data_IF_761372056540
#
_entry.id   IF_761372056540
#
_cell.length_a   1.000
_cell.length_b   1.000
_cell.length_c   1.000
_cell.angle_alpha   90.00
_cell.angle_beta   90.00
_cell.angle_gamma   90.00
#
_symmetry.space_group_name_H-M   'P 1'
#
loop_
_entity.id
_entity.type
_entity.pdbx_description
1 polymer ?
#
# COMPACT_ATOMS: atom_id res chain seq x y z
N UNK A 1 29.31 -6.52 -3.48
CA UNK A 1 28.41 -6.73 -4.33
C UNK A 1 27.24 -6.21 -5.17
N UNK A 2 26.24 -5.90 -3.54
CA UNK A 2 24.85 -5.08 -3.83
C UNK A 2 24.77 -3.80 -4.99
N UNK A 3 25.73 -3.05 -4.45
CA UNK A 3 25.77 -1.67 -5.30
C UNK A 3 26.10 -1.46 -5.96
N UNK A 4 26.57 -2.32 -6.88
CA UNK A 4 27.79 -2.69 -8.26
C UNK A 4 26.57 -3.42 -9.34
N UNK A 5 26.70 -2.18 -10.27
CA UNK A 5 25.75 -2.69 -11.50
C UNK A 5 25.37 -4.10 -11.85
N UNK A 6 26.76 -4.91 -12.08
CA UNK A 6 26.79 -6.48 -12.74
C UNK A 6 26.61 -7.42 -11.10
N UNK A 7 26.86 -6.96 -9.91
CA UNK A 7 26.82 -7.90 -8.72
C UNK A 7 25.76 -7.60 -8.32
N UNK A 8 25.14 -6.91 -8.26
CA UNK A 8 23.74 -6.69 -7.73
C UNK A 8 22.53 -7.35 -8.31
N UNK A 9 22.27 -8.15 -9.21
CA UNK A 9 21.91 -9.05 -10.65
C UNK A 9 22.39 -10.37 -9.88
N UNK A 10 23.59 -10.54 -9.78
CA UNK A 10 23.91 -11.69 -9.19
C UNK A 10 23.44 -12.11 -7.80
N UNK A 11 23.86 -10.88 -7.22
CA UNK A 11 22.78 -10.91 -5.19
C UNK A 11 21.21 -11.14 -5.78
N UNK A 12 20.45 -10.42 -6.71
CA UNK A 12 19.33 -10.97 -6.57
C UNK A 12 18.97 -12.26 -6.99
N UNK A 13 19.85 -12.74 -7.70
CA UNK A 13 19.61 -14.07 -8.22
C UNK A 13 19.92 -15.20 -6.66
N UNK A 14 20.60 -14.48 -6.03
CA UNK A 14 21.18 -15.45 -4.74
C UNK A 14 19.74 -15.19 -3.83
N UNK A 15 19.24 -13.89 -3.41
CA UNK A 15 18.26 -13.45 -2.73
C UNK A 15 16.77 -14.30 -3.70
N UNK A 16 16.53 -14.92 -4.21
CA UNK A 16 15.35 -15.56 -4.89
C UNK A 16 15.37 -16.87 -4.60
N UNK A 17 16.91 -17.44 -4.77
CA UNK A 17 16.92 -18.93 -4.56
C UNK A 17 17.25 -19.22 -2.81
N UNK A 18 17.34 -18.17 -1.90
CA UNK A 18 17.00 -18.27 -0.31
C UNK A 18 16.32 -19.12 0.11
N UNK A 19 16.35 -20.39 1.05
CA UNK A 19 15.38 -21.14 1.07
C UNK A 19 14.98 -21.39 2.53
N UNK A 20 16.60 -20.38 3.80
CA UNK A 20 16.56 -20.64 5.12
C UNK A 20 16.34 -19.12 5.19
N UNK A 21 15.48 -19.06 6.61
CA UNK A 21 15.34 -17.66 7.07
C UNK A 21 16.56 -17.04 7.50
N UNK A 22 17.59 -17.68 8.13
CA UNK A 22 19.11 -17.54 8.81
C UNK A 22 19.75 -17.02 7.87
N UNK A 23 19.69 -17.70 6.75
CA UNK A 23 20.63 -16.81 5.62
C UNK A 23 20.17 -15.59 4.99
N UNK A 24 18.96 -15.32 4.64
CA UNK A 24 18.32 -13.73 5.03
C UNK A 24 18.79 -12.90 5.91
N UNK A 25 18.45 -13.19 7.17
CA UNK A 25 18.76 -12.68 8.45
C UNK A 25 20.25 -12.24 8.40
N UNK A 26 21.35 -13.20 7.97
CA UNK A 26 22.89 -13.04 7.57
C UNK A 26 23.25 -11.78 6.42
N UNK A 27 22.43 -11.69 5.45
CA UNK A 27 22.66 -10.90 4.26
C UNK A 27 21.46 -9.77 4.94
N UNK A 28 21.02 -9.73 5.69
CA UNK A 28 20.11 -8.19 6.03
C UNK A 28 21.56 -7.80 7.12
N UNK A 29 21.76 -8.76 8.26
CA UNK A 29 22.66 -7.76 9.05
C UNK A 29 24.27 -7.36 8.36
N UNK A 30 24.28 -8.02 6.80
CA UNK A 30 25.35 -7.46 6.39
C UNK A 30 25.31 -6.38 5.47
N UNK A 31 24.40 -6.01 5.26
CA UNK A 31 23.70 -4.77 4.85
C UNK A 31 23.56 -3.56 5.60
N UNK A 32 23.23 -4.23 6.73
CA UNK A 32 22.79 -2.96 7.75
C UNK A 32 24.35 -2.47 8.32
N UNK A 33 25.27 -3.59 8.68
CA UNK A 33 26.60 -3.48 9.13
C UNK A 33 27.01 -1.88 8.34
N UNK A 34 27.06 -0.86 8.84
CA UNK A 34 28.71 0.19 8.44
C UNK A 34 29.79 -0.06 8.82
N UNK A 35 30.01 -1.36 7.74
CA UNK A 35 31.34 -1.85 7.95
C UNK A 35 32.60 -0.82 6.34
N UNK A 36 31.88 0.58 6.40
CA UNK A 36 32.56 0.62 5.05
C UNK A 36 33.13 2.33 5.29
N UNK A 37 34.15 2.46 4.82
CA UNK A 37 35.19 4.05 5.39
C UNK A 37 34.52 5.23 5.61
N UNK A 38 33.48 5.26 4.35
CA UNK A 38 32.41 6.33 4.75
C UNK A 38 31.50 6.62 5.74
N UNK A 39 31.07 5.66 6.57
CA UNK A 39 30.51 5.34 7.80
C UNK A 39 29.01 5.34 7.60
N UNK A 40 28.65 5.27 5.78
CA UNK A 40 27.74 4.94 5.24
C UNK A 40 27.02 3.55 5.20
N UNK A 41 25.80 3.02 5.54
CA UNK A 41 25.64 1.64 5.45
C UNK A 41 25.99 1.21 3.38
N UNK A 42 25.51 -0.49 3.82
CA UNK A 42 25.62 -1.16 2.54
C UNK A 42 24.37 -0.86 1.36
N UNK A 43 23.41 -0.34 2.32
CA UNK A 43 22.34 -0.17 2.24
C UNK A 43 21.89 0.92 1.25
N UNK A 44 22.71 2.18 2.05
CA UNK A 44 22.49 3.06 1.35
C UNK A 44 23.40 3.64 0.39
N UNK A 45 24.41 2.99 0.49
CA UNK A 45 25.14 2.94 -0.96
C UNK A 45 24.04 2.22 -2.44
N UNK A 46 23.66 0.93 -2.38
CA UNK A 46 22.58 0.40 -2.55
C UNK A 46 22.04 1.39 -3.70
N UNK A 47 21.05 2.27 -2.49
CA UNK A 47 19.89 3.27 -2.82
C UNK A 47 20.69 4.53 -3.63
N UNK A 48 21.96 4.71 -3.67
CA UNK A 48 22.40 6.33 -3.49
C UNK A 48 23.32 5.71 -5.28
N UNK A 49 23.24 4.63 -5.51
CA UNK A 49 23.39 4.02 -6.80
C UNK A 49 22.31 3.55 -7.58
N UNK A 50 21.18 3.32 -7.45
CA UNK A 50 20.20 3.34 -8.37
C UNK A 50 20.04 1.75 -8.13
N UNK A 51 20.56 0.86 -7.70
CA UNK A 51 20.84 -0.46 -7.50
C UNK A 51 19.28 -1.08 -6.51
N UNK A 52 18.13 -0.61 -6.82
CA UNK A 52 16.71 -0.03 -6.37
C UNK A 52 16.18 -1.60 -6.20
N UNK A 53 16.63 -2.48 -7.80
CA UNK A 53 15.64 -4.11 -7.89
C UNK A 53 16.32 -4.91 -6.90
N UNK A 54 17.38 -4.92 -6.31
CA UNK A 54 17.58 -5.29 -4.48
C UNK A 54 16.72 -5.11 -3.52
N UNK A 55 16.07 -3.79 -3.36
CA UNK A 55 15.72 -3.90 -2.36
C UNK A 55 14.04 -4.21 -2.70
N UNK A 56 13.48 -4.17 -4.07
CA UNK A 56 12.42 -4.90 -4.00
C UNK A 56 12.43 -6.73 -4.58
N UNK A 57 13.78 -7.12 -4.70
CA UNK A 57 14.21 -8.74 -3.93
C UNK A 57 13.46 -9.08 -2.79
N UNK A 58 14.37 -8.17 -1.99
CA UNK A 58 14.47 -8.35 -1.02
C UNK A 58 12.93 -8.33 0.10
N UNK A 59 12.47 -7.61 -0.52
CA UNK A 59 10.56 -6.54 0.10
C UNK A 59 9.80 -7.88 -0.30
N UNK A 60 10.21 -8.62 -1.62
CA UNK A 60 9.52 -10.07 -2.04
C UNK A 60 9.81 -10.99 -1.61
N UNK A 61 11.08 -11.61 -1.22
CA UNK A 61 11.49 -12.44 0.13
C UNK A 61 10.93 -12.08 0.91
N UNK A 62 10.84 -11.55 2.25
CA UNK A 62 10.44 -11.36 3.05
C UNK A 62 8.87 -11.59 3.27
N UNK A 63 8.18 -11.04 2.17
CA UNK A 63 6.60 -11.58 2.09
C UNK A 63 5.71 -12.79 1.53
N UNK A 64 6.91 -13.95 1.62
CA UNK A 64 6.86 -15.32 1.40
C UNK A 64 6.62 -15.80 2.47
N UNK A 65 5.92 -16.97 3.11
CA UNK A 65 5.52 -17.35 4.12
C UNK A 65 6.46 -17.98 4.79
N UNK A 66 7.67 -18.36 4.59
CA UNK A 66 8.70 -18.62 5.56
C UNK A 66 9.50 -17.83 5.76
N UNK A 67 9.24 -16.04 5.41
CA UNK A 67 10.55 -15.18 5.65
C UNK A 67 9.46 -14.04 6.50
N UNK A 68 8.25 -14.45 6.54
CA UNK A 68 7.20 -13.52 7.22
C UNK A 68 8.12 -12.29 8.38
N UNK A 69 8.94 -13.28 9.73
CA UNK A 69 9.23 -13.19 10.94
C UNK A 69 10.48 -12.15 10.28
N UNK A 70 11.40 -11.54 9.06
CA UNK A 70 12.28 -10.91 9.04
C UNK A 70 11.72 -9.41 8.29
N UNK A 71 10.29 -9.43 7.99
CA UNK A 71 9.71 -8.27 7.60
C UNK A 71 10.25 -7.20 8.53
N UNK A 72 9.84 -6.71 10.24
CA UNK A 72 10.62 -6.45 11.05
C UNK A 72 11.81 -5.69 10.73
N UNK A 73 13.05 -6.68 10.40
CA UNK A 73 14.40 -6.27 10.54
C UNK A 73 14.47 -5.54 8.99
N UNK A 74 14.03 -5.95 7.87
CA UNK A 74 13.83 -5.19 6.62
C UNK A 74 13.64 -3.85 6.89
N UNK A 75 12.14 -3.58 7.49
CA UNK A 75 11.11 -2.74 7.33
C UNK A 75 12.79 -1.39 8.69
N UNK A 76 13.16 -2.01 9.41
CA UNK A 76 13.58 -1.15 10.34
C UNK A 76 15.11 -0.54 9.56
N UNK A 77 15.77 -1.44 9.06
CA UNK A 77 16.87 -1.67 8.24
C UNK A 77 16.64 -0.30 7.19
N UNK A 78 15.60 -0.60 6.10
CA UNK A 78 14.96 0.36 5.14
C UNK A 78 14.64 1.64 5.50
N UNK A 79 14.45 1.65 6.53
CA UNK A 79 13.95 3.30 6.98
C UNK A 79 15.29 4.26 7.43
N UNK A 80 15.83 3.15 8.21
CA UNK A 80 17.12 3.77 8.69
C UNK A 80 17.92 4.21 7.81
N UNK A 81 18.45 3.54 6.60
CA UNK A 81 18.63 3.47 5.15
C UNK A 81 18.53 4.78 4.47
N UNK A 82 17.22 5.12 4.70
CA UNK A 82 16.73 6.47 4.30
C UNK A 82 16.94 7.53 5.01
N UNK A 83 17.35 7.48 6.24
CA UNK A 83 17.44 8.27 7.67
C UNK A 83 16.22 8.69 7.95
N UNK A 84 15.66 7.79 8.39
CA UNK A 84 14.12 7.72 8.97
C UNK A 84 14.38 6.65 10.03
N UNK A 85 14.08 7.79 11.62
CA UNK A 85 14.00 6.88 12.67
C UNK A 85 13.12 5.59 13.03
N UNK A 86 11.81 5.54 11.96
CA UNK A 86 11.06 4.65 12.41
C UNK A 86 10.28 4.97 13.25
N UNK A 87 10.57 6.26 13.57
CA UNK A 87 8.84 6.71 14.77
C UNK A 87 7.70 7.28 13.68
N UNK A 88 6.47 6.62 14.07
CA UNK A 88 5.39 7.01 13.61
C UNK A 88 5.19 8.59 14.10
N UNK A 89 4.90 9.69 12.87
CA UNK A 89 4.86 10.73 13.01
C UNK A 89 3.41 11.06 13.75
N UNK A 90 3.46 12.12 14.33
CA UNK A 90 2.54 12.67 15.42
C UNK A 90 1.62 13.10 14.46
N UNK A 91 -0.10 13.18 15.25
CA UNK A 91 -1.40 13.24 14.28
C UNK A 91 -1.15 15.00 14.10
N UNK A 92 -0.60 15.88 14.62
CA UNK A 92 -0.88 17.32 14.80
C UNK A 92 0.00 18.31 14.30
N UNK A 93 1.88 17.98 14.06
CA UNK A 93 2.25 18.31 13.25
C UNK A 93 1.91 19.14 11.67
N UNK A 94 1.63 20.07 11.47
CA UNK A 94 1.67 21.02 10.11
C UNK A 94 2.69 20.60 8.88
N UNK A 95 3.86 20.05 9.53
CA UNK A 95 5.08 19.38 8.87
C UNK A 95 4.79 17.71 7.93
N UNK A 96 4.68 17.76 6.70
CA UNK A 96 4.75 16.86 5.84
C UNK A 96 5.85 15.38 6.49
N UNK A 97 5.58 14.30 7.09
CA UNK A 97 6.70 13.09 6.99
C UNK A 97 7.26 12.87 5.84
N UNK A 98 8.20 13.12 5.79
CA UNK A 98 9.13 12.67 4.56
C UNK A 98 9.26 11.34 4.33
N UNK A 99 8.76 10.06 4.67
CA UNK A 99 9.50 8.71 5.04
C UNK A 99 8.39 8.25 3.32
N UNK A 100 7.19 8.63 3.65
CA UNK A 100 6.50 7.72 1.73
C UNK A 100 7.19 8.51 0.81
N UNK A 101 7.77 9.79 0.86
CA UNK A 101 8.20 10.26 -0.25
C UNK A 101 9.55 9.78 -0.60
N UNK A 102 10.25 9.65 0.30
CA UNK A 102 11.83 8.77 0.90
C UNK A 102 11.43 7.39 -0.33
N UNK A 103 10.34 6.48 0.13
CA UNK A 103 10.06 5.18 -0.43
C UNK A 103 9.55 5.34 -1.49
N UNK A 104 8.75 6.24 -2.14
CA UNK A 104 8.19 6.07 -3.78
C UNK A 104 9.08 6.85 -4.63
N UNK A 105 10.12 7.74 -3.92
CA UNK A 105 11.36 8.26 -4.36
C UNK A 105 12.63 7.40 -4.80
N UNK A 106 12.86 6.36 -3.66
CA UNK A 106 14.16 6.05 -3.68
C UNK A 106 15.26 6.74 -3.03
N UNK A 107 14.87 7.89 -2.09
CA UNK A 107 15.89 9.00 -1.96
C UNK A 107 16.11 8.99 -0.41
N UNK A 108 17.06 9.56 -0.09
CA UNK A 108 17.25 10.03 1.42
C UNK A 108 16.62 11.02 1.84
N UNK A 109 16.46 10.82 3.58
CA UNK A 109 15.63 12.16 3.85
C UNK A 109 16.41 13.41 3.64
N UNK A 110 17.51 13.30 4.07
CA UNK A 110 18.62 14.23 3.79
C UNK A 110 18.62 15.03 2.21
N UNK A 111 18.14 14.10 0.90
CA UNK A 111 18.36 14.78 -0.11
C UNK A 111 16.86 15.45 -0.60
N UNK A 112 16.39 14.68 -0.18
CA UNK A 112 14.73 15.26 -0.28
C UNK A 112 14.60 16.99 0.02
N UNK A 113 15.47 17.09 0.84
CA UNK A 113 15.57 18.70 1.37
C UNK A 113 15.87 19.70 0.15
N UNK A 114 16.84 19.12 -0.53
CA UNK A 114 17.84 19.59 -1.05
C UNK A 114 16.92 19.84 -3.03
N UNK A 115 15.92 18.88 -3.28
CA UNK A 115 15.23 18.62 -4.36
C UNK A 115 14.25 19.71 -4.87
N UNK A 116 14.00 20.69 -3.63
CA UNK A 116 13.04 21.72 -3.37
C UNK A 116 13.43 23.16 -4.41
N UNK A 117 14.38 23.36 -4.59
CA UNK A 117 15.33 24.55 -4.93
C UNK A 117 15.66 24.72 -6.23
N UNK A 118 15.22 23.96 -7.03
CA UNK A 118 15.55 24.55 -8.69
C UNK A 118 14.51 25.23 -9.61
N UNK A 119 14.30 26.18 -10.32
CA UNK A 119 13.58 26.90 -10.79
C UNK A 119 12.52 26.99 -12.07
N UNK A 120 11.65 27.67 -12.38
CA UNK A 120 10.64 27.54 -13.29
C UNK A 120 10.47 26.39 -14.18
N UNK A 121 8.43 27.49 -14.24
CA UNK A 121 7.42 26.65 -14.87
C UNK A 121 6.01 26.53 -14.40
N UNK A 122 5.58 27.95 -13.90
CA UNK A 122 4.28 27.57 -12.63
C UNK A 122 2.92 26.70 -12.21
N UNK A 123 2.76 26.17 -13.96
CA UNK A 123 1.36 25.02 -13.58
C UNK A 123 1.86 23.61 -13.58
N UNK A 124 3.11 23.57 -14.60
CA UNK A 124 3.27 21.92 -14.83
C UNK A 124 4.46 21.59 -13.74
N UNK A 125 4.93 22.61 -12.57
CA UNK A 125 5.94 22.35 -11.80
C UNK A 125 4.99 22.70 -10.49
N UNK A 126 4.10 22.80 -9.97
CA UNK A 126 3.23 22.42 -8.96
C UNK A 126 2.28 21.07 -8.96
N UNK A 127 1.92 20.53 -10.40
CA UNK A 127 1.90 18.91 -10.11
C UNK A 127 3.06 18.42 -10.04
N UNK A 128 3.96 18.32 -10.85
CA UNK A 128 5.11 17.91 -10.69
C UNK A 128 5.97 17.96 -9.33
N UNK A 129 6.12 19.17 -8.47
CA UNK A 129 6.48 19.43 -7.25
C UNK A 129 5.41 18.02 -6.06
N UNK A 130 4.20 18.15 -6.65
CA UNK A 130 3.52 17.45 -5.50
C UNK A 130 3.72 15.91 -5.80
N UNK A 131 4.13 15.73 -6.72
CA UNK A 131 4.05 14.40 -7.16
C UNK A 131 5.77 13.67 -6.89
N UNK A 132 6.90 14.60 -6.89
CA UNK A 132 8.17 14.01 -6.71
C UNK A 132 8.98 14.44 -5.52
N UNK A 133 9.57 13.40 -5.08
CA UNK A 133 10.39 12.01 -5.90
C UNK A 133 9.59 10.92 -6.05
N UNK A 134 9.29 10.29 -7.60
CA UNK A 134 8.80 9.04 -7.90
C UNK A 134 9.33 8.46 -8.44
N UNK A 135 9.90 7.03 -8.43
CA UNK A 135 10.75 6.08 -9.44
C UNK A 135 9.86 4.68 -9.34
N UNK A 136 9.48 4.09 -10.39
CA UNK A 136 8.75 2.79 -10.55
C UNK A 136 9.22 1.66 -9.46
N UNK A 137 10.82 1.40 -9.19
CA UNK A 137 11.16 0.76 -8.18
C UNK A 137 10.81 0.90 -6.62
N UNK A 138 10.41 2.63 -6.30
CA UNK A 138 9.73 3.01 -4.93
C UNK A 138 8.57 2.54 -5.03
N UNK A 139 7.94 2.93 -5.80
CA UNK A 139 6.20 2.86 -5.77
C UNK A 139 5.94 1.46 -5.78
N UNK A 140 6.53 0.17 -6.53
CA UNK A 140 6.78 -1.06 -6.31
C UNK A 140 6.91 -1.59 -5.21
N UNK A 141 8.09 -1.05 -4.22
CA UNK A 141 8.45 -1.46 -2.96
C UNK A 141 7.48 -0.83 -1.95
N UNK A 142 6.98 0.42 -1.92
CA UNK A 142 5.62 0.55 -1.06
C UNK A 142 4.66 0.06 -1.04
N UNK A 143 4.34 -0.29 -2.13
CA UNK A 143 3.43 -1.42 -2.41
C UNK A 143 2.90 -2.56 -1.47
N UNK A 144 4.11 -3.03 -1.78
CA UNK A 144 4.72 -4.73 -0.86
C UNK A 144 4.42 -4.33 0.65
N UNK A 145 5.09 -3.03 1.01
CA UNK A 145 5.36 -2.58 2.18
C UNK A 145 4.19 -2.75 2.55
N UNK A 146 2.82 -2.14 2.04
CA UNK A 146 1.83 -2.28 2.42
C UNK A 146 1.00 -3.58 2.40
N UNK A 147 1.66 -4.55 1.87
CA UNK A 147 1.06 -6.27 2.22
C UNK A 147 1.34 -6.93 2.88
N UNK A 148 2.19 -6.02 3.99
CA UNK A 148 3.12 -7.02 4.99
C UNK A 148 2.68 -6.81 6.58
N UNK A 149 2.01 -7.98 6.84
CA UNK A 149 1.47 -8.59 7.96
C UNK A 149 2.00 -8.39 9.38
N UNK A 150 3.42 -9.09 9.20
CA UNK A 150 3.89 -9.30 10.46
C UNK A 150 4.91 -7.94 10.81
N UNK A 151 4.96 -7.12 9.76
CA UNK A 151 5.67 -5.74 9.74
C UNK A 151 4.69 -5.11 9.71
N UNK A 152 3.78 -4.56 10.49
CA UNK A 152 2.48 -4.27 9.90
C UNK A 152 3.29 -2.30 9.47
N UNK A 153 2.09 -1.85 7.83
CA UNK A 153 2.90 -0.71 7.57
C UNK A 153 2.46 0.46 8.31
N UNK A 154 2.31 0.77 9.60
CA UNK A 154 1.80 1.69 10.61
C UNK A 154 2.55 2.59 10.35
N UNK A 155 4.05 3.04 10.51
CA UNK A 155 4.75 4.11 10.08
C UNK A 155 4.33 4.74 8.73
N UNK A 156 4.71 3.66 7.86
CA UNK A 156 4.33 4.01 6.20
C UNK A 156 2.78 4.57 5.94
N UNK A 157 1.96 3.84 6.58
CA UNK A 157 0.44 4.59 6.21
C UNK A 157 0.27 6.30 6.62
N UNK A 158 1.31 5.57 8.42
CA UNK A 158 1.25 7.68 9.19
C UNK A 158 1.65 8.50 8.18
N UNK A 159 2.87 8.45 7.84
CA UNK A 159 3.79 9.23 6.36
C UNK A 159 2.89 9.61 5.82
N UNK A 160 2.40 8.52 4.71
CA UNK A 160 1.00 8.80 3.83
C UNK A 160 0.05 9.84 4.35
N UNK A 161 -0.47 9.64 5.35
CA UNK A 161 -1.61 10.53 6.23
C UNK A 161 -1.35 11.92 6.37
N UNK A 162 0.27 12.17 6.55
CA UNK A 162 0.49 13.24 6.75
C UNK A 162 0.83 14.17 5.76
N UNK A 163 0.67 13.69 4.69
CA UNK A 163 1.09 14.52 3.11
C UNK A 163 -0.13 15.29 3.00
N UNK A 164 -0.39 16.70 2.04
CA UNK A 164 -1.01 17.36 2.00
C UNK A 164 -2.24 16.83 1.00
N UNK A 165 -3.13 17.34 1.35
CA UNK A 165 -4.66 17.37 0.57
C UNK A 165 -4.23 17.34 -0.84
N UNK A 166 -3.47 18.65 -1.21
CA UNK A 166 -3.38 18.29 -3.02
C UNK A 166 -2.19 17.68 -3.04
N UNK A 167 -1.35 16.84 -2.51
CA UNK A 167 -0.69 15.74 -2.70
C UNK A 167 -1.44 14.84 -2.86
N UNK A 168 -1.94 14.53 -2.03
CA UNK A 168 -2.76 12.98 -2.07
C UNK A 168 -3.81 12.73 -3.23
N UNK A 169 -4.35 13.84 -3.69
CA UNK A 169 -5.12 14.23 -4.87
C UNK A 169 -4.56 14.25 -6.09
N UNK A 170 -3.39 14.90 -6.15
CA UNK A 170 -2.25 14.26 -7.53
C UNK A 170 -2.01 12.93 -7.31
N UNK A 171 -1.74 12.86 -6.18
CA UNK A 171 -1.42 10.91 -6.37
C UNK A 171 -2.19 9.86 -6.97
N UNK A 172 -3.50 10.40 -6.57
CA UNK A 172 -4.18 9.48 -7.29
C UNK A 172 -4.89 9.57 -8.51
N UNK A 173 -3.85 10.30 -9.21
CA UNK A 173 -4.37 10.81 -10.53
C UNK A 173 -3.15 10.72 -11.31
N UNK A 174 -1.67 9.75 -10.56
CA UNK A 174 -0.79 9.40 -10.88
C UNK A 174 -0.39 8.47 -11.55
N UNK A 175 0.10 7.75 -12.60
CA UNK A 175 0.37 6.62 -12.94
C UNK A 175 0.41 5.43 -11.74
N UNK A 176 1.82 6.23 -11.31
CA UNK A 176 2.23 4.79 -10.68
C UNK A 176 1.78 5.18 -8.76
N UNK A 177 1.89 6.32 -8.46
CA UNK A 177 1.19 6.67 -7.31
C UNK A 177 0.28 6.52 -6.50
N UNK A 178 -1.00 6.09 -7.80
CA UNK A 178 -2.49 5.59 -7.34
C UNK A 178 -2.32 4.38 -7.24
N UNK A 179 -1.10 3.03 -7.74
CA UNK A 179 -1.03 2.31 -6.78
C UNK A 179 -1.09 1.98 -5.71
N UNK A 180 -0.12 3.17 -5.63
CA UNK A 180 0.87 2.95 -3.66
C UNK A 180 -0.53 3.63 -2.75
N UNK A 181 -1.39 4.84 -3.30
CA UNK A 181 -3.23 4.37 -2.53
C UNK A 181 -3.96 3.08 -2.56
N UNK A 182 -3.70 2.74 -3.79
CA UNK A 182 -4.93 1.90 -4.04
C UNK A 182 -4.15 0.77 -3.39
N UNK A 183 -3.10 0.00 -3.35
CA UNK A 183 -2.19 -1.14 -2.29
C UNK A 183 -2.42 -0.37 -0.56
N UNK A 184 -2.38 0.80 -0.30
CA UNK A 184 -3.17 1.45 1.18
C UNK A 184 -3.80 0.90 1.60
N UNK A 185 -5.00 1.67 0.73
CA UNK A 185 -6.55 1.49 0.43
C UNK A 185 -6.96 0.04 1.41
N UNK A 186 -6.83 -0.86 -0.03
CA UNK A 186 -6.71 -2.57 0.02
C UNK A 186 -6.22 -3.43 0.91
N UNK A 187 -5.59 -2.73 1.72
CA UNK A 187 -4.13 -3.71 2.53
C UNK A 187 -5.25 -3.61 3.83
N UNK A 188 -5.28 -5.16 4.36
CA UNK A 188 -5.52 -4.84 5.94
C UNK A 188 -5.34 -4.94 6.79
N UNK A 189 -3.88 -4.57 6.91
CA UNK A 189 -2.30 -4.44 7.83
C UNK A 189 -2.81 -2.94 7.92
N UNK A 190 -3.38 -2.32 6.84
CA UNK A 190 -3.27 -0.48 7.66
C UNK A 190 -4.53 -0.16 8.18
N UNK A 191 -4.26 0.60 9.78
CA UNK A 191 -5.60 0.50 10.21
C UNK A 191 -6.66 1.76 9.37
N UNK A 192 -8.06 1.22 9.81
CA UNK A 192 -8.85 1.74 9.69
C UNK A 192 -9.04 3.17 9.58
N UNK A 193 -8.49 3.78 10.79
CA UNK A 193 -8.13 5.21 10.77
C UNK A 193 -7.82 5.96 10.01
N UNK A 194 -6.63 5.39 9.36
CA UNK A 194 -5.51 5.82 8.19
C UNK A 194 -6.73 5.89 6.49
N UNK A 195 -7.16 5.06 6.28
CA UNK A 195 -8.01 4.54 5.22
C UNK A 195 -9.14 5.73 5.13
N UNK A 196 -10.07 6.13 6.74
CA UNK A 196 -10.83 7.02 6.67
C UNK A 196 -10.60 8.27 6.78
N UNK A 197 -8.82 8.66 6.84
CA UNK A 197 -8.09 9.88 6.76
C UNK A 197 -8.42 9.79 5.46
N UNK A 198 -7.99 8.91 4.29
CA UNK A 198 -7.71 9.27 3.30
C UNK A 198 -8.85 9.20 1.96
N UNK A 199 -9.83 8.59 2.63
CA UNK A 199 -11.05 9.02 2.20
C UNK A 199 -11.95 10.84 2.56
N UNK A 200 -11.49 11.25 3.95
CA UNK A 200 -11.70 12.57 3.94
C UNK A 200 -11.53 13.78 3.11
N UNK A 201 -9.76 12.98 2.66
CA UNK A 201 -9.14 13.92 1.99
C UNK A 201 -9.37 13.53 0.17
N UNK A 202 -9.79 12.71 0.05
CA UNK A 202 -9.86 12.48 -1.34
C UNK A 202 -11.38 12.79 -1.91
N UNK A 203 -12.45 12.32 -0.90
CA UNK A 203 -13.84 12.73 -1.27
C UNK A 203 -14.21 14.25 -1.22
N UNK A 204 -12.86 15.36 -1.07
CA UNK A 204 -13.50 16.07 -1.24
C UNK A 204 -13.48 17.04 -2.96
N UNK A 205 -12.09 16.47 -3.81
CA UNK A 205 -12.09 16.69 -5.08
C UNK A 205 -12.74 15.63 -6.19
N UNK A 206 -13.94 14.70 -5.44
CA UNK A 206 -13.62 13.24 -6.06
C UNK A 206 -14.21 12.81 -7.33
N UNK A 207 -15.50 13.62 -7.99
CA UNK A 207 -15.81 13.62 -9.11
C UNK A 207 -14.35 13.72 -10.27
N UNK A 208 -13.58 14.89 -10.11
CA UNK A 208 -12.62 14.87 -10.47
C UNK A 208 -11.38 13.92 -10.76
N UNK A 209 -11.24 13.34 -9.71
CA UNK A 209 -10.79 11.83 -9.76
C UNK A 209 -11.59 10.61 -10.46
N UNK A 210 -12.71 10.64 -10.35
CA UNK A 210 -13.56 9.92 -10.68
C UNK A 210 -13.15 9.64 -12.31
N UNK A 211 -13.26 11.05 -12.82
CA UNK A 211 -13.03 11.50 -14.42
C UNK A 211 -11.48 11.01 -14.47
N UNK A 212 -10.33 10.99 -13.78
CA UNK A 212 -9.21 10.54 -14.21
C UNK A 212 -8.74 9.32 -14.34
N UNK A 213 -7.91 8.97 -15.63
CA UNK A 213 -7.63 7.31 -16.02
C UNK A 213 -7.21 6.98 -14.74
N UNK A 214 -6.57 6.83 -14.02
CA UNK A 214 -6.17 6.43 -13.01
C UNK A 214 -6.59 6.34 -11.54
N UNK A 215 -7.28 8.01 -11.38
CA UNK A 215 -8.17 8.44 -10.09
C UNK A 215 -9.75 7.42 -10.19
N UNK A 216 -10.34 6.81 -11.46
CA UNK A 216 -11.43 5.97 -11.51
C UNK A 216 -11.06 5.22 -10.25
N UNK A 217 -9.55 3.74 -10.68
CA UNK A 217 -9.17 2.51 -10.45
C UNK A 217 -9.45 3.46 -8.68
N UNK A 218 -8.53 4.07 -8.20
CA UNK A 218 -8.45 5.08 -6.63
C UNK A 218 -9.59 5.06 -5.88
N UNK A 219 -10.66 5.60 -6.84
CA UNK A 219 -12.09 5.51 -5.99
C UNK A 219 -12.76 4.00 -6.18
N UNK A 220 -12.25 2.95 -7.33
CA UNK A 220 -12.63 1.75 -7.05
C UNK A 220 -12.62 1.30 -6.11
N UNK A 221 -11.01 1.63 -5.48
CA UNK A 221 -10.27 0.52 -4.14
C UNK A 221 -10.69 1.14 -3.16
N UNK A 222 -11.16 2.88 -3.32
CA UNK A 222 -11.52 3.27 -1.98
C UNK A 222 -12.88 2.87 -1.53
N UNK A 223 -14.04 2.32 -2.72
CA UNK A 223 -15.35 2.25 -2.34
C UNK A 223 -15.17 0.49 -1.93
N UNK A 224 -14.62 -0.16 -2.32
CA UNK A 224 -13.96 -1.22 -1.91
C UNK A 224 -13.28 -1.62 -0.54
N UNK A 225 -12.44 -0.47 0.27
CA UNK A 225 -11.89 -0.60 1.62
C UNK A 225 -13.20 0.14 2.67
N UNK A 226 -13.55 0.43 2.24
CA UNK A 226 -14.73 1.67 2.64
C UNK A 226 -15.50 0.12 3.75
N UNK A 227 -15.76 -0.92 3.17
CA UNK A 227 -15.98 -2.10 4.05
C UNK A 227 -15.56 -2.68 4.98
N UNK A 228 -14.42 -2.48 5.33
CA UNK A 228 -13.63 -2.61 6.24
C UNK A 228 -13.32 -1.44 7.42
N UNK A 229 -13.94 0.06 6.88
CA UNK A 229 -14.50 1.00 7.87
C UNK A 229 -14.99 1.13 9.15
N UNK A 230 -15.04 2.12 9.76
CA UNK A 230 -16.27 2.31 10.45
C UNK A 230 -17.21 2.93 9.90
N UNK A 231 -18.92 2.57 10.04
CA UNK A 231 -20.01 3.01 9.90
C UNK A 231 -19.92 2.52 8.39
N UNK A 232 -19.76 1.43 7.53
CA UNK A 232 -19.56 1.50 6.31
C UNK A 232 -20.83 1.80 5.48
N UNK A 233 -22.08 1.66 5.96
CA UNK A 233 -23.33 2.16 5.24
C UNK A 233 -23.30 3.39 4.86
N UNK A 234 -23.53 4.11 6.29
CA UNK A 234 -23.22 5.58 6.01
C UNK A 234 -22.34 6.30 4.98
N UNK A 235 -21.18 5.68 5.15
CA UNK A 235 -19.78 6.41 4.39
C UNK A 235 -19.81 5.83 3.07
N UNK A 236 -20.63 5.11 2.52
CA UNK A 236 -21.34 4.33 1.51
C UNK A 236 -22.46 5.18 0.45
N UNK A 237 -23.25 5.38 1.50
CA UNK A 237 -24.32 6.26 0.86
C UNK A 237 -23.69 7.95 0.73
N UNK A 238 -22.45 8.24 1.43
CA UNK A 238 -21.88 9.28 1.41
C UNK A 238 -21.47 9.63 -0.10
N UNK A 239 -20.40 8.78 -0.31
CA UNK A 239 -20.11 8.45 -1.36
C UNK A 239 -20.88 9.30 -2.37
N UNK A 240 -21.73 8.11 -2.61
CA UNK A 240 -22.63 7.82 -3.81
C UNK A 240 -23.55 9.01 -3.94
N UNK A 241 -23.58 9.67 -3.13
CA UNK A 241 -24.53 10.95 -2.71
C UNK A 241 -23.62 12.05 -3.71
N UNK A 242 -22.60 11.71 -2.75
CA UNK A 242 -21.52 12.64 -4.01
C UNK A 242 -21.85 12.78 -5.05
N UNK A 243 -22.04 11.73 -6.00
CA UNK A 243 -21.44 11.50 -7.48
C UNK A 243 -22.48 11.23 -8.08
N UNK A 244 -23.58 10.98 -7.56
CA UNK A 244 -25.59 10.94 -7.88
C UNK A 244 -25.64 11.93 -8.92
N UNK A 245 -25.22 13.68 -8.57
CA UNK A 245 -25.38 14.90 -8.95
C UNK A 245 -24.96 15.05 -10.13
N UNK A 246 -24.04 14.25 -10.97
CA UNK A 246 -23.45 13.83 -11.65
C UNK A 246 -23.19 12.46 -12.92
N UNK A 247 -24.71 11.46 -12.26
CA UNK A 247 -24.63 10.53 -13.24
C UNK A 247 -24.07 10.59 -14.50
N UNK A 248 -25.57 11.36 -15.28
CA UNK A 248 -25.32 11.61 -16.47
C UNK A 248 -24.15 11.66 -17.11
N UNK A 249 -23.06 12.53 -16.41
CA UNK A 249 -21.64 12.97 -17.20
C UNK A 249 -21.14 11.58 -16.97
N UNK A 250 -20.91 11.29 -15.62
CA UNK A 250 -19.96 9.69 -15.07
C UNK A 250 -20.31 8.74 -16.41
N UNK A 251 -21.36 8.53 -16.38
CA UNK A 251 -22.33 7.30 -17.47
C UNK A 251 -21.75 7.67 -18.78
N UNK A 252 -21.41 8.37 -19.61
CA UNK A 252 -20.99 8.92 -21.19
C UNK A 252 -19.12 8.89 -21.06
N UNK A 253 -18.63 8.98 -19.41
CA UNK A 253 -17.32 9.54 -19.00
C UNK A 253 -16.61 8.35 -19.73
N UNK A 254 -15.29 8.25 -20.49
CA UNK A 254 -14.47 6.78 -20.72
C UNK A 254 -14.09 6.23 -19.69
N UNK A 255 -13.58 6.62 -18.63
CA UNK A 255 -13.20 6.28 -17.23
C UNK A 255 -14.57 6.25 -16.17
N UNK A 256 -14.97 7.46 -15.84
CA UNK A 256 -16.48 7.51 -15.55
C UNK A 256 -17.46 6.43 -15.02
N UNK A 257 -17.75 5.99 -16.21
CA UNK A 257 -18.66 5.09 -16.51
C UNK A 257 -18.43 3.68 -15.51
N UNK A 258 -17.47 3.23 -15.28
CA UNK A 258 -17.13 1.97 -15.03
C UNK A 258 -17.59 2.32 -12.97
N UNK A 259 -16.83 3.35 -12.35
CA UNK A 259 -17.31 4.08 -11.10
C UNK A 259 -18.91 4.08 -11.13
N UNK A 260 -19.48 4.76 -11.93
CA UNK A 260 -21.10 4.53 -12.48
C UNK A 260 -22.10 3.57 -12.14
N UNK A 261 -21.46 2.89 -13.05
CA UNK A 261 -21.87 1.38 -13.04
C UNK A 261 -22.01 0.73 -11.86
N UNK A 262 -20.40 0.59 -10.96
CA UNK A 262 -19.89 0.06 -9.78
C UNK A 262 -20.44 0.30 -8.80
N UNK A 263 -20.37 1.56 -8.70
CA UNK A 263 -21.88 2.30 -7.55
C UNK A 263 -23.22 2.24 -7.76
N UNK A 264 -23.60 1.96 -8.84
CA UNK A 264 -24.92 1.62 -9.16
C UNK A 264 -25.83 3.14 -9.05
N UNK A 265 -25.22 4.14 -9.89
CA UNK A 265 -25.68 5.47 -9.60
C UNK A 265 -27.02 6.31 -10.03
N UNK A 266 -27.57 5.29 -11.19
CA UNK A 266 -28.88 5.06 -11.77
C UNK A 266 -29.70 4.58 -10.39
N UNK A 267 -29.62 3.34 -9.93
CA UNK A 267 -30.54 3.13 -9.35
C UNK A 267 -30.46 3.79 -7.61
N UNK A 268 -29.18 4.57 -7.27
CA UNK A 268 -29.33 5.29 -5.91
C UNK A 268 -30.24 6.60 -6.30
N UNK A 269 -30.24 7.10 -7.58
CA UNK A 269 -30.57 7.97 -7.86
C UNK A 269 -32.58 8.29 -8.26
N UNK A 270 -32.43 6.73 -8.38
CA UNK A 270 -34.08 6.67 -9.15
C UNK A 270 -34.56 5.85 -7.84
N UNK A 271 -34.29 4.74 -7.07
CA UNK A 271 -34.74 3.98 -6.13
C UNK A 271 -33.54 3.96 -4.54
N UNK A 272 -33.73 5.02 -3.85
CA UNK A 272 -32.03 5.01 -3.11
C UNK A 272 -33.05 3.82 -2.13
N UNK A 273 -33.99 3.16 -1.82
CA UNK A 273 -34.27 2.05 -0.76
C UNK A 273 -33.94 1.00 -1.31
N UNK A 274 -34.30 0.66 -2.18
CA UNK A 274 -33.88 -0.56 -3.36
C UNK A 274 -32.56 -0.85 -3.59
N UNK A 275 -31.21 0.67 -4.05
CA UNK A 275 -29.82 0.83 -3.84
C UNK A 275 -29.66 0.37 -2.26
N UNK A 276 -29.93 1.04 -1.40
CA UNK A 276 -30.02 0.25 -0.03
C UNK A 276 -29.76 -1.01 0.08
N UNK A 277 -31.15 -1.80 -0.08
CA UNK A 277 -31.54 -3.18 0.13
C UNK A 277 -30.30 -4.27 -1.08
N UNK A 278 -29.92 -3.14 -2.02
CA UNK A 278 -29.28 -4.42 -2.73
C UNK A 278 -27.49 -4.18 -2.64
N UNK A 279 -27.03 -2.87 -2.57
CA UNK A 279 -25.69 -2.74 -2.66
C UNK A 279 -25.30 -2.91 -1.04
N UNK A 280 -26.17 -2.12 0.23
CA UNK A 280 -25.41 -2.49 1.77
C UNK A 280 -25.72 -4.23 1.89
N UNK A 281 -26.61 -4.49 1.84
CA UNK A 281 -26.84 -5.73 2.20
C UNK A 281 -26.11 -7.14 1.53
N UNK A 282 -25.66 -6.94 0.32
CA UNK A 282 -24.92 -8.00 -0.29
C UNK A 282 -23.67 -7.76 0.55
N UNK A 283 -23.26 -6.74 1.11
CA UNK A 283 -21.88 -6.88 2.31
C UNK A 283 -22.55 -8.06 3.17
N UNK A 284 -23.68 -8.35 3.77
CA UNK A 284 -23.75 -9.53 4.88
C UNK A 284 -23.32 -11.16 4.34
N UNK A 285 -23.78 -11.26 3.26
CA UNK A 285 -24.06 -12.30 2.75
C UNK A 285 -22.56 -12.92 2.01
N UNK A 286 -21.71 -11.91 1.36
CA UNK A 286 -20.19 -12.43 1.16
C UNK A 286 -19.16 -12.56 2.46
N UNK A 287 -19.48 -12.19 3.27
CA UNK A 287 -18.73 -12.22 4.43
C UNK A 287 -19.14 -13.58 5.53
N UNK A 288 -20.56 -13.60 5.10
CA UNK A 288 -20.82 -15.24 5.15
C UNK A 288 -20.52 -16.29 4.82
N UNK A 289 -20.41 -16.48 3.14
CA UNK A 289 -19.34 -17.44 2.83
C UNK A 289 -18.60 -17.59 3.14
N UNK A 290 -17.61 -16.51 2.98
CA UNK A 290 -15.67 -16.82 3.73
C UNK A 290 -15.44 -17.09 4.71
N UNK A 291 -16.27 -16.57 5.90
CA UNK A 291 -16.62 -17.69 6.89
C UNK A 291 -17.04 -18.98 7.10
N UNK A 292 -18.30 -19.36 6.23
CA UNK A 292 -18.26 -21.03 6.19
C UNK A 292 -17.50 -21.60 6.04
N UNK A 293 -16.75 -21.10 4.62
CA UNK A 293 -15.85 -21.76 4.00
C UNK A 293 -14.34 -22.21 4.75
N UNK A 294 -14.20 -21.21 5.27
CA UNK A 294 -12.89 -21.23 6.94
C UNK A 294 -13.00 -22.00 7.97
N UNK A 295 -14.98 -22.70 8.23
CA UNK A 295 -14.54 -23.22 9.62
C UNK A 295 -15.24 -24.57 8.89
N UNK A 296 -15.56 -24.67 7.44
CA UNK A 296 -15.65 -25.90 6.45
C UNK A 296 -13.94 -26.74 6.51
N UNK A 297 -13.22 -25.72 6.21
CA UNK A 297 -11.80 -26.43 6.52
C UNK A 297 -10.94 -26.31 7.48
N UNK A 298 -11.53 -25.84 8.71
CA UNK A 298 -10.81 -26.23 9.73
C UNK A 298 -11.80 -27.29 10.66
N UNK A 299 -12.92 -28.04 10.29
CA UNK A 299 -13.58 -29.07 10.47
C UNK A 299 -12.85 -30.33 9.97
N UNK A 300 -12.35 -30.06 8.43
CA UNK A 300 -11.93 -31.43 7.84
C UNK A 300 -10.26 -31.72 8.16
N UNK A 301 -9.81 -30.57 9.09
CA UNK A 301 -9.26 -30.57 9.37
C UNK A 301 -8.70 -31.27 10.64
N UNK A 302 -9.52 -31.49 11.48
CA UNK A 302 -9.65 -31.43 12.65
C UNK A 302 -10.10 -33.38 12.78
N UNK A 303 -10.79 -33.47 11.61
CA UNK A 303 -11.57 -35.00 11.25
C UNK A 303 -9.98 -35.72 10.71
N UNK A 304 -9.28 -35.33 10.25
CA UNK A 304 -8.17 -36.13 9.79
C UNK A 304 -6.93 -36.44 11.24
N UNK A 305 -7.13 -35.18 11.96
CA UNK A 305 -6.16 -35.10 13.22
C UNK A 305 -6.88 -36.59 14.25
N UNK A 306 -8.20 -37.03 14.36
CA UNK A 306 -8.67 -37.92 15.28
C UNK A 306 -8.47 -39.52 14.22
N UNK A 307 -9.06 -39.38 13.20
CA UNK A 307 -8.30 -40.89 12.34
C UNK A 307 -6.94 -41.10 12.03
N UNK A 308 -5.52 -40.32 12.54
CA UNK A 308 -4.52 -40.46 12.65
C UNK A 308 -4.42 -40.93 13.76
N UNK A 309 -4.69 -40.36 14.87
CA UNK A 309 -4.52 -41.28 16.62
C UNK A 309 -5.19 -42.33 16.78
N UNK A 310 -5.89 -43.01 16.21
CA UNK A 310 -6.66 -44.12 16.32
C UNK A 310 -5.79 -45.52 15.41
N UNK A 311 -4.91 -45.09 15.05
CA UNK A 311 -4.48 -45.83 13.75
C UNK A 311 -2.79 -46.11 14.56
N UNK A 312 -2.80 -45.39 15.27
CA UNK A 312 -1.68 -45.63 16.01
C UNK A 312 -2.04 -46.41 17.77
N UNK A 313 -3.25 -46.38 17.96
CA UNK A 313 -3.22 -47.22 19.36
C UNK A 313 -4.19 -48.86 18.69
N UNK A 314 -3.89 -49.13 17.42
CA UNK A 314 -4.04 -50.82 16.96
C UNK A 314 -3.09 -51.47 16.61
N UNK A 315 -1.62 -51.27 17.10
CA UNK A 315 -0.60 -51.68 17.01
C UNK A 315 0.54 -52.37 17.91
N UNK A 316 -0.24 -52.49 18.70
CA UNK A 316 0.50 -52.52 19.89
C UNK A 316 0.07 -53.73 20.56
#
# INVERSE_FOLDING_TARGET
MASHPIGSRIFRAVIRRLRKTADLETILGSLDSSSTEDGHSVLEKVINKGQHAVLNELATKCSQEGFTDVQRSFVKMLFTSLGHSGVKPQPNTEEEDPLIRCVVGLVSCQKMGSLIHDETDESELVQNNLCQPVTLPGCLLAQKLFSYHTARPTVLAASLCTQSSARLQAWAKHPMLSRVLESALLSDSVPTSRKSHLLGVLEVNLLDIVRDRYGSRVVEALWTAVDSMPEPDALKERLVARLATSRVQLSTHPFGHFVHHKLQLDLFADAPSLWRKRVLHSHGSAQKRSTLISDHQASKRNRKAHASKNKQNTRQ
#
